data_IF_139749258025
#
_entry.id   IF_139749258025
#
_cell.length_a   1.000
_cell.length_b   1.000
_cell.length_c   1.000
_cell.angle_alpha   90.00
_cell.angle_beta   90.00
_cell.angle_gamma   90.00
#
_symmetry.space_group_name_H-M   'P 1'
#
loop_
_entity.id
_entity.type
_entity.pdbx_description
1 polymer ?
#
# COMPACT_ATOMS: atom_id res chain seq x y z
N UNK A 1 -16.94 -8.08 6.18
CA UNK A 1 -16.42 -6.79 5.20
C UNK A 1 -15.62 -7.24 3.80
N UNK A 2 -16.34 -7.41 2.62
CA UNK A 2 -15.53 -7.72 1.20
C UNK A 2 -14.73 -6.99 0.86
N UNK A 3 -13.25 -7.33 0.65
CA UNK A 3 -12.20 -6.72 -0.18
C UNK A 3 -12.38 -6.92 -1.54
N UNK A 4 -13.19 -5.28 -1.87
CA UNK A 4 -13.01 -5.65 -3.65
C UNK A 4 -11.51 -4.54 -4.11
N UNK A 5 -11.00 -4.92 -5.42
CA UNK A 5 -10.09 -4.41 -5.73
C UNK A 5 -10.40 -2.92 -6.57
N UNK A 6 -9.65 -1.78 -5.91
CA UNK A 6 -10.14 -0.48 -6.34
C UNK A 6 -10.46 0.16 -5.01
N UNK A 7 -10.14 -0.39 -3.84
CA UNK A 7 -11.23 -0.05 -2.22
C UNK A 7 -9.62 0.45 -1.72
N UNK A 8 -9.76 1.49 -1.20
CA UNK A 8 -8.46 2.23 -0.63
C UNK A 8 -8.80 1.83 0.92
N UNK A 9 -7.80 1.09 1.47
CA UNK A 9 -8.09 0.72 2.83
C UNK A 9 -6.71 1.20 3.61
N UNK A 10 -7.07 1.36 4.88
CA UNK A 10 -5.89 2.00 6.03
C UNK A 10 -4.76 0.91 6.67
N UNK A 11 -3.64 0.82 6.40
CA UNK A 11 -3.52 -0.86 7.07
C UNK A 11 -1.53 -0.07 7.99
N UNK A 12 -1.49 -0.98 8.75
CA UNK A 12 -0.37 -0.60 9.46
C UNK A 12 1.07 -1.37 8.85
N UNK A 13 1.83 -0.74 8.66
CA UNK A 13 3.41 -1.80 8.17
C UNK A 13 3.74 -2.38 9.39
N UNK A 14 3.97 -3.69 8.96
CA UNK A 14 4.34 -4.70 10.12
C UNK A 14 5.54 -4.77 9.70
N UNK A 15 6.44 -4.85 8.78
CA UNK A 15 7.57 -5.28 8.27
C UNK A 15 7.72 -4.29 6.95
N UNK A 16 9.15 -3.93 7.12
CA UNK A 16 9.95 -3.97 5.25
C UNK A 16 10.66 -4.90 5.04
N UNK A 17 11.18 -4.57 3.59
CA UNK A 17 11.59 -5.56 2.89
C UNK A 17 12.70 -4.90 1.79
N UNK A 18 13.58 -5.39 1.42
CA UNK A 18 14.50 -4.33 0.49
C UNK A 18 13.52 -4.76 -1.03
N UNK A 19 12.37 -5.43 -1.06
CA UNK A 19 11.72 -5.39 -1.98
C UNK A 19 10.17 -4.73 -2.06
N UNK A 20 9.88 -4.73 -1.24
CA UNK A 20 8.51 -4.27 -0.46
C UNK A 20 8.39 -4.14 0.66
N UNK A 21 6.72 -3.59 1.41
CA UNK A 21 6.51 -3.74 2.57
C UNK A 21 5.19 -4.46 2.73
N UNK A 22 5.40 -5.21 3.76
CA UNK A 22 4.24 -5.65 4.62
C UNK A 22 3.23 -4.90 5.45
N UNK A 23 1.81 -4.81 4.86
CA UNK A 23 0.92 -3.67 5.24
C UNK A 23 -0.16 -4.89 6.16
N UNK A 24 -0.59 -4.90 6.85
CA UNK A 24 -1.68 -5.17 8.07
C UNK A 24 -2.74 -4.55 7.81
N UNK A 25 -3.72 -4.97 7.43
CA UNK A 25 -5.37 -4.34 6.91
C UNK A 25 -6.26 -4.68 8.00
N UNK A 26 -5.50 -5.37 8.89
CA UNK A 26 -6.77 -6.42 10.15
C UNK A 26 -7.50 -7.20 9.52
N UNK A 27 -8.20 -7.84 10.22
CA UNK A 27 -9.20 -9.48 10.30
C UNK A 27 -7.97 -10.20 9.80
N UNK A 28 -7.24 -10.42 10.38
CA UNK A 28 -6.03 -11.50 10.12
C UNK A 28 -5.92 -11.63 8.45
N UNK A 29 -5.94 -10.38 7.66
CA UNK A 29 -5.21 -9.96 6.00
C UNK A 29 -4.27 -8.96 5.81
N UNK A 30 -3.09 -9.55 5.29
CA UNK A 30 -2.21 -9.21 5.17
C UNK A 30 -1.70 -8.79 3.67
N UNK A 31 -1.67 -7.46 3.49
CA UNK A 31 -0.74 -6.81 2.20
C UNK A 31 0.40 -7.13 1.55
N UNK A 32 0.72 -6.92 1.07
CA UNK A 32 2.23 -6.47 0.06
C UNK A 32 2.59 -5.47 -0.64
N UNK A 33 2.89 -4.37 -0.36
CA UNK A 33 3.29 -3.43 -1.39
C UNK A 33 4.44 -3.33 -2.02
N UNK A 34 4.22 -3.83 -3.42
CA UNK A 34 6.12 -4.19 -4.42
C UNK A 34 6.74 -2.28 -4.09
N UNK A 35 8.02 -2.70 -4.22
CA UNK A 35 8.93 -1.35 -4.29
C UNK A 35 8.37 -0.57 -5.53
N UNK A 36 8.15 -1.15 -6.63
CA UNK A 36 7.57 -0.51 -7.91
C UNK A 36 6.38 0.20 -7.44
N UNK A 37 5.36 -0.31 -6.54
CA UNK A 37 4.04 0.32 -6.36
C UNK A 37 4.23 1.17 -4.46
N UNK A 38 5.24 1.70 -4.21
CA UNK A 38 5.74 2.36 -2.99
C UNK A 38 5.56 3.94 -3.70
N UNK A 39 6.59 4.22 -4.78
CA UNK A 39 6.56 5.77 -5.57
C UNK A 39 6.71 5.34 -6.92
N UNK A 40 6.04 6.83 -7.66
CA UNK A 40 6.36 6.91 -8.89
C UNK A 40 7.90 7.15 -9.37
N UNK A 41 8.56 7.21 -8.50
CA UNK A 41 10.24 7.72 -8.49
C UNK A 41 11.06 6.29 -7.95
N UNK A 42 12.10 6.24 -8.63
CA UNK A 42 13.25 5.08 -8.05
C UNK A 42 13.90 4.84 -6.87
N UNK A 43 13.14 3.96 -5.99
CA UNK A 43 13.12 3.69 -4.06
C UNK A 43 14.17 3.12 -3.96
N UNK A 44 15.03 3.23 -3.67
CA UNK A 44 16.41 2.53 -3.11
C UNK A 44 16.15 2.38 -1.72
N UNK A 45 15.57 2.77 -1.26
CA UNK A 45 15.14 2.05 0.28
C UNK A 45 13.83 1.97 0.36
N UNK A 46 12.71 1.27 0.90
CA UNK A 46 11.57 1.44 1.01
C UNK A 46 11.29 2.08 2.57
N UNK A 47 12.33 2.05 3.71
CA UNK A 47 12.37 2.36 4.84
C UNK A 47 12.30 4.19 5.07
N UNK A 48 12.75 4.54 3.55
CA UNK A 48 12.87 6.32 3.15
C UNK A 48 11.49 6.76 3.32
N UNK A 49 10.29 5.96 2.73
CA UNK A 49 9.21 6.09 2.50
C UNK A 49 7.96 5.74 2.74
N UNK A 50 8.02 4.39 4.20
CA UNK A 50 7.54 3.67 4.87
C UNK A 50 8.27 3.59 6.08
N UNK A 51 7.68 3.64 7.42
CA UNK A 51 8.37 3.00 8.81
C UNK A 51 7.77 2.12 9.37
N UNK A 52 8.49 0.87 9.82
CA UNK A 52 7.55 -0.20 10.99
C UNK A 52 6.77 0.36 12.21
N UNK A 53 5.62 0.38 12.23
CA UNK A 53 4.56 0.35 12.70
C UNK A 53 3.80 1.65 12.40
N UNK A 54 4.12 1.99 11.15
CA UNK A 54 3.20 3.30 10.19
C UNK A 54 1.99 2.66 9.77
N UNK A 55 1.34 4.44 10.35
CA UNK A 55 -0.65 3.97 9.36
C UNK A 55 -0.72 4.36 7.98
N UNK A 56 -0.48 3.72 7.02
CA UNK A 56 -0.57 3.84 5.46
C UNK A 56 -2.04 3.35 4.77
N UNK A 57 -1.88 4.84 3.65
CA UNK A 57 -3.32 4.38 3.31
C UNK A 57 -2.88 3.67 1.87
N UNK A 58 -3.10 2.82 1.25
CA UNK A 58 -3.22 1.69 0.48
C UNK A 58 -4.54 1.42 -0.34
N UNK A 59 -3.94 0.85 -1.43
CA UNK A 59 -5.21 0.77 -2.53
C UNK A 59 -5.35 -0.56 -2.69
N UNK A 60 -6.49 -1.47 -2.65
CA UNK A 60 -6.64 -2.84 -3.25
C UNK A 60 -6.70 -3.11 -4.59
N UNK A 61 -5.18 -3.81 -5.14
CA UNK A 61 -4.99 -3.81 -6.89
C UNK A 61 -5.48 -5.07 -6.87
N UNK A 62 -5.17 -6.11 -5.99
CA UNK A 62 -5.75 -7.38 -6.39
C UNK A 62 -6.04 -8.24 -5.24
N UNK A 63 -6.69 -9.01 -5.03
CA UNK A 63 -7.01 -10.22 -3.65
C UNK A 63 -6.65 -11.37 -4.26
N UNK A 64 -5.82 -12.40 -3.52
CA UNK A 64 -5.88 -13.88 -3.85
C UNK A 64 -5.24 -14.64 -3.07
N UNK A 65 -6.51 -14.74 -2.55
CA UNK A 65 -6.62 -15.50 -1.22
C UNK A 65 -6.74 -14.91 0.26
N UNK A 66 -5.01 -15.29 0.38
CA UNK A 66 -4.70 -14.37 1.69
C UNK A 66 -3.35 -13.63 1.14
N UNK A 67 -3.35 -13.60 -0.02
CA UNK A 67 -2.00 -12.75 -0.59
C UNK A 67 -3.40 -11.10 -0.94
N UNK A 68 -3.12 -9.60 -0.80
CA UNK A 68 -3.50 -8.43 -1.04
C UNK A 68 -2.58 -7.69 -1.96
N UNK A 69 -2.22 -7.90 -2.75
CA UNK A 69 -1.92 -6.59 -3.83
C UNK A 69 -1.81 -5.74 -3.61
N UNK A 70 -1.36 -4.64 -2.76
CA UNK A 70 -1.46 -3.38 -2.82
C UNK A 70 -0.37 -1.95 -3.21
N UNK A 71 -0.85 -0.66 -3.41
CA UNK A 71 -0.28 0.12 -3.93
C UNK A 71 -0.25 1.06 -3.03
N UNK A 72 1.05 2.19 -2.64
CA UNK A 72 0.83 3.40 -2.19
C UNK A 72 0.10 4.49 -3.32
N UNK A 73 1.49 4.26 -4.27
CA UNK A 73 0.83 4.99 -5.53
C UNK A 73 -0.63 5.53 -5.48
N UNK A 74 -1.07 4.59 -5.94
CA UNK A 74 -2.74 4.58 -6.05
C UNK A 74 -3.56 5.52 -5.36
N UNK A 75 -3.26 4.90 -3.92
CA UNK A 75 -4.09 5.23 -2.68
C UNK A 75 -3.13 6.82 -2.02
N UNK A 76 -2.86 7.18 -2.60
CA UNK A 76 -2.51 8.66 -3.09
C UNK A 76 -3.92 9.47 -3.88
N UNK A 77 -4.30 10.26 -2.39
CA UNK A 77 -5.53 10.75 -3.47
C UNK A 77 -4.79 11.87 -4.68
N UNK A 78 -5.43 12.01 -5.74
CA UNK A 78 -5.31 12.65 -6.91
C UNK A 78 -5.19 13.86 -6.19
N UNK A 79 -3.74 14.93 -6.45
CA UNK A 79 -4.09 16.57 -6.00
C UNK A 79 -5.50 16.97 -7.08
N UNK A 80 -6.16 17.85 -5.99
CA UNK A 80 -7.39 18.10 -6.36
C UNK A 80 -7.11 19.04 -7.79
N UNK A 81 -7.82 18.23 -9.09
CA UNK A 81 -7.62 18.46 -10.27
C UNK A 81 -8.23 20.58 -9.99
N UNK A 82 -7.00 21.40 -10.18
CA UNK A 82 -7.10 22.79 -10.34
C UNK A 82 -7.75 22.70 -11.97
N UNK A 83 -9.35 22.74 -11.76
CA UNK A 83 -9.85 22.65 -13.40
C UNK A 83 -9.37 24.38 -13.34
N UNK A 84 -9.13 24.40 -15.11
CA UNK A 84 -8.72 25.43 -15.57
C UNK A 84 -9.20 25.53 -16.82
#
# INVERSE_FOLDING_TARGET
MVMEAGSIVEGKVTRITNFGAFVELGDGKVGLVHISEVADVYVNDVRDFLSEGDTVRVKVINVDGNKIALSLKQAKPRPPEQDG
#
